data_IF_788939826103
#
_entry.id   IF_788939826103
#
_cell.length_a   1.000
_cell.length_b   1.000
_cell.length_c   1.000
_cell.angle_alpha   90.00
_cell.angle_beta   90.00
_cell.angle_gamma   90.00
#
_symmetry.space_group_name_H-M   'P 1'
#
loop_
_entity.id
_entity.type
_entity.pdbx_description
1 polymer ?
#
# COMPACT_ATOMS: atom_id res chain seq x y z
N UNK A 1 -36.68 -20.06 -24.78
CA UNK A 1 -37.84 -19.79 -23.92
C UNK A 1 -37.93 -20.96 -22.53
N UNK A 2 -37.16 -20.26 -21.47
CA UNK A 2 -37.08 -20.79 -20.14
C UNK A 2 -36.53 -18.98 -19.26
N UNK A 3 -37.38 -18.78 -19.12
CA UNK A 3 -36.64 -17.79 -17.73
C UNK A 3 -37.15 -17.84 -16.55
N UNK A 4 -36.46 -18.37 -15.58
CA UNK A 4 -36.34 -18.51 -14.34
C UNK A 4 -36.66 -17.16 -13.74
N UNK A 5 -37.69 -17.41 -13.25
CA UNK A 5 -38.22 -16.00 -11.79
C UNK A 5 -37.72 -16.48 -10.76
N UNK A 6 -37.20 -15.34 -10.20
CA UNK A 6 -36.28 -15.00 -8.75
C UNK A 6 -37.90 -14.61 -7.93
N UNK A 7 -38.36 -15.45 -7.02
CA UNK A 7 -39.21 -15.18 -6.59
C UNK A 7 -38.43 -14.47 -5.32
N UNK A 8 -39.24 -12.83 -5.02
CA UNK A 8 -39.04 -11.65 -4.23
C UNK A 8 -40.15 -12.12 -3.23
N UNK A 9 -39.95 -12.30 -1.73
CA UNK A 9 -40.70 -12.39 -1.04
C UNK A 9 -40.26 -10.89 -0.36
N UNK A 10 -41.36 -10.66 0.21
CA UNK A 10 -42.02 -9.35 0.64
C UNK A 10 -41.47 -8.97 2.21
N UNK A 11 -41.66 -7.93 2.37
CA UNK A 11 -40.74 -7.74 4.06
C UNK A 11 -41.87 -7.73 4.97
N UNK A 12 -42.01 -8.18 6.26
CA UNK A 12 -42.89 -8.38 6.85
C UNK A 12 -42.82 -6.47 7.83
N UNK A 13 -43.93 -6.09 8.37
CA UNK A 13 -43.57 -4.81 9.09
C UNK A 13 -43.45 -5.13 10.40
N UNK A 14 -42.62 -3.92 11.46
CA UNK A 14 -41.89 -3.55 12.25
C UNK A 14 -43.05 -3.50 13.16
N UNK A 15 -43.01 -4.13 14.38
CA UNK A 15 -43.90 -4.39 15.85
C UNK A 15 -42.73 -3.78 16.52
N UNK A 16 -42.92 -2.34 17.06
CA UNK A 16 -42.22 -1.97 18.41
C UNK A 16 -43.63 -2.78 19.42
N UNK A 17 -42.65 -3.54 20.09
CA UNK A 17 -42.84 -3.32 21.73
C UNK A 17 -42.47 -4.27 22.65
N UNK A 18 -41.83 -3.80 23.87
CA UNK A 18 -40.94 -3.83 24.93
C UNK A 18 -41.87 -5.25 25.27
N UNK A 19 -40.85 -6.10 25.63
CA UNK A 19 -40.68 -7.17 27.02
C UNK A 19 -39.43 -7.38 27.76
N UNK A 20 -39.03 -7.15 28.52
CA UNK A 20 -38.06 -7.74 29.27
C UNK A 20 -38.37 -9.10 29.57
N UNK A 21 -37.47 -9.81 29.23
CA UNK A 21 -37.53 -11.29 29.10
C UNK A 21 -36.20 -11.77 29.95
N UNK A 22 -36.53 -12.09 31.06
CA UNK A 22 -34.98 -12.63 32.30
C UNK A 22 -34.10 -13.78 31.39
N UNK A 23 -32.67 -12.90 30.99
CA UNK A 23 -31.99 -14.69 30.32
C UNK A 23 -31.68 -15.27 31.38
N UNK A 24 -32.56 -16.81 31.34
CA UNK A 24 -32.23 -17.46 31.99
C UNK A 24 -31.00 -17.85 31.18
N UNK A 25 -29.60 -18.38 31.70
CA UNK A 25 -28.34 -18.90 31.09
C UNK A 25 -28.71 -20.49 30.44
N UNK A 26 -28.78 -20.58 28.73
CA UNK A 26 -29.36 -21.59 28.50
C UNK A 26 -27.79 -22.71 28.41
N UNK A 27 -27.44 -23.70 30.03
CA UNK A 27 -26.39 -24.47 30.10
C UNK A 27 -26.30 -25.36 28.56
N UNK A 28 -24.66 -25.66 27.89
CA UNK A 28 -24.66 -26.07 27.17
C UNK A 28 -24.96 -27.55 27.05
N UNK A 29 -25.67 -28.38 26.27
CA UNK A 29 -26.17 -29.61 26.75
C UNK A 29 -24.61 -30.45 26.06
N UNK A 30 -24.36 -30.97 26.94
CA UNK A 30 -23.19 -32.40 26.67
C UNK A 30 -23.25 -32.79 25.18
N UNK A 31 -23.44 -32.68 24.13
CA UNK A 31 -23.42 -33.17 22.49
C UNK A 31 -22.50 -33.22 22.01
N UNK A 32 -21.00 -32.39 22.65
CA UNK A 32 -20.01 -32.42 21.91
C UNK A 32 -19.32 -33.40 22.80
N UNK A 33 -19.53 -34.66 23.46
CA UNK A 33 -18.64 -35.63 23.90
C UNK A 33 -18.70 -37.11 22.89
N UNK A 34 -19.73 -36.73 21.61
CA UNK A 34 -19.47 -38.14 21.13
C UNK A 34 -18.58 -37.58 20.04
N UNK A 35 -17.86 -38.44 19.72
CA UNK A 35 -16.68 -38.24 18.68
C UNK A 35 -17.85 -38.05 17.01
N UNK A 36 -17.73 -37.24 16.81
CA UNK A 36 -18.38 -36.83 15.57
C UNK A 36 -17.15 -37.56 14.23
N UNK A 37 -18.09 -38.92 14.00
CA UNK A 37 -17.43 -39.82 12.49
C UNK A 37 -16.51 -38.41 12.21
N UNK A 38 -15.16 -38.88 11.75
CA UNK A 38 -14.51 -37.51 11.09
C UNK A 38 -14.83 -37.96 9.78
N UNK A 39 -15.37 -36.13 9.20
CA UNK A 39 -15.60 -36.50 7.90
C UNK A 39 -14.99 -37.11 7.06
N UNK A 40 -15.89 -38.25 6.67
CA UNK A 40 -15.67 -39.04 5.49
C UNK A 40 -15.21 -38.43 4.04
N UNK A 41 -13.63 -37.88 3.61
CA UNK A 41 -12.84 -36.46 3.37
C UNK A 41 -13.27 -37.77 1.95
N UNK A 42 -14.20 -37.32 1.10
CA UNK A 42 -14.31 -37.71 -0.30
C UNK A 42 -13.04 -37.13 -1.16
N UNK A 43 -12.02 -37.82 -1.21
CA UNK A 43 -10.76 -37.56 -1.85
C UNK A 43 -11.37 -38.17 -3.08
N UNK A 44 -11.21 -36.83 -3.98
CA UNK A 44 -11.27 -36.65 -5.39
C UNK A 44 -10.71 -37.65 -6.20
N UNK A 45 -11.28 -38.59 -6.89
CA UNK A 45 -10.27 -39.84 -7.39
C UNK A 45 -8.95 -39.31 -8.27
N UNK A 46 -8.81 -38.15 -8.71
CA UNK A 46 -8.22 -37.44 -9.34
C UNK A 46 -6.85 -36.79 -8.04
N UNK A 47 -7.24 -37.14 -6.94
CA UNK A 47 -6.21 -36.62 -5.61
C UNK A 47 -5.62 -38.21 -4.97
N UNK A 48 -6.43 -39.14 -5.18
CA UNK A 48 -5.72 -40.30 -5.76
C UNK A 48 -4.86 -41.01 -6.29
N UNK A 49 -5.11 -40.89 -7.49
CA UNK A 49 -4.59 -40.88 -8.88
C UNK A 49 -2.98 -40.02 -8.88
N UNK A 50 -2.89 -39.20 -8.43
CA UNK A 50 -1.95 -38.02 -8.28
C UNK A 50 -1.04 -38.40 -7.02
N UNK A 51 -1.30 -39.13 -5.48
CA UNK A 51 -0.60 -39.59 -5.44
C UNK A 51 0.23 -41.24 -5.29
N UNK A 52 -1.00 -41.82 -6.07
CA UNK A 52 0.10 -43.13 -6.66
C UNK A 52 1.35 -42.86 -7.29
N UNK A 53 0.83 -41.90 -8.33
CA UNK A 53 1.96 -40.79 -9.35
C UNK A 53 2.80 -40.62 -8.89
N UNK A 54 3.01 -39.70 -7.31
CA UNK A 54 3.29 -38.97 -6.49
C UNK A 54 4.30 -39.98 -5.89
N UNK A 55 3.91 -41.56 -5.76
CA UNK A 55 4.63 -42.41 -4.76
C UNK A 55 5.25 -43.52 -6.09
N UNK A 56 4.64 -43.85 -7.13
CA UNK A 56 5.33 -44.43 -8.11
C UNK A 56 6.91 -44.55 -8.78
N UNK A 57 6.34 -42.25 -9.39
CA UNK A 57 7.27 -41.68 -9.81
C UNK A 57 9.11 -41.27 -9.01
N UNK A 58 8.41 -40.98 -7.30
CA UNK A 58 9.12 -40.23 -6.73
C UNK A 58 8.87 -38.59 -6.92
N UNK A 59 8.60 -38.39 -8.23
CA UNK A 59 8.87 -36.61 -8.67
C UNK A 59 7.27 -36.05 -8.61
N UNK A 60 6.82 -35.30 -8.04
CA UNK A 60 5.83 -34.59 -7.88
C UNK A 60 6.03 -33.91 -9.31
N UNK A 61 4.41 -33.55 -9.89
CA UNK A 61 4.59 -33.08 -11.42
C UNK A 61 4.68 -31.96 -11.04
N UNK A 62 4.99 -31.03 -10.10
CA UNK A 62 5.49 -29.68 -10.53
C UNK A 62 6.72 -29.50 -9.79
N UNK A 63 8.11 -30.53 -10.06
CA UNK A 63 9.29 -30.47 -9.99
C UNK A 63 10.34 -29.99 -11.11
N UNK A 64 10.94 -28.95 -10.48
CA UNK A 64 11.06 -28.25 -11.49
C UNK A 64 12.10 -29.15 -12.85
N UNK A 65 12.55 -30.27 -12.31
CA UNK A 65 13.14 -30.98 -13.01
C UNK A 65 12.78 -32.11 -14.42
N UNK A 66 11.34 -32.06 -14.15
CA UNK A 66 10.45 -33.48 -14.76
C UNK A 66 9.67 -32.76 -16.35
N UNK A 67 11.02 -31.84 -16.96
CA UNK A 67 10.67 -31.93 -18.60
C UNK A 67 9.30 -31.25 -18.78
N UNK A 68 8.16 -30.92 -17.81
CA UNK A 68 7.27 -30.05 -18.21
C UNK A 68 7.02 -28.30 -17.98
N UNK A 69 8.03 -28.40 -17.27
CA UNK A 69 8.30 -26.93 -16.90
C UNK A 69 9.58 -26.29 -17.40
N UNK A 70 10.46 -26.87 -18.22
CA UNK A 70 11.43 -26.24 -18.96
C UNK A 70 11.12 -25.89 -20.10
N UNK A 71 9.66 -26.22 -20.47
CA UNK A 71 9.22 -25.96 -21.84
C UNK A 71 8.45 -24.12 -21.96
N UNK A 72 8.14 -24.17 -21.12
CA UNK A 72 7.68 -22.37 -20.94
C UNK A 72 8.52 -20.96 -21.49
N UNK A 73 9.44 -21.71 -22.32
CA UNK A 73 10.57 -20.53 -22.93
C UNK A 73 9.53 -19.77 -23.99
N UNK A 74 9.75 -18.48 -24.31
CA UNK A 74 8.91 -17.60 -25.29
C UNK A 74 10.06 -18.34 -26.65
N UNK A 75 9.18 -19.70 -27.43
CA UNK A 75 9.94 -20.02 -28.85
C UNK A 75 10.17 -19.20 -29.79
N UNK A 76 10.18 -17.97 -29.90
CA UNK A 76 10.58 -17.11 -30.66
C UNK A 76 10.91 -15.71 -30.18
N UNK A 77 12.03 -14.60 -30.40
CA UNK A 77 11.95 -12.95 -30.26
C UNK A 77 10.81 -12.30 -30.81
N UNK A 78 10.18 -11.84 -29.90
CA UNK A 78 9.07 -10.97 -29.57
C UNK A 78 9.41 -9.78 -30.83
N UNK A 79 8.36 -9.59 -31.67
CA UNK A 79 9.16 -8.29 -32.60
C UNK A 79 8.61 -6.99 -32.18
N UNK A 80 9.32 -6.24 -33.33
CA UNK A 80 9.55 -4.72 -32.44
C UNK A 80 8.13 -4.47 -32.44
N UNK A 81 7.69 -4.47 -33.35
CA UNK A 81 5.82 -4.56 -33.78
C UNK A 81 4.99 -4.91 -32.61
N UNK A 82 5.00 -6.09 -31.72
CA UNK A 82 4.22 -6.81 -31.33
C UNK A 82 4.81 -6.22 -29.70
N UNK A 83 5.79 -6.08 -29.32
CA UNK A 83 6.49 -5.44 -28.30
C UNK A 83 5.84 -3.40 -28.03
N UNK A 84 6.01 -2.95 -29.36
CA UNK A 84 5.12 -1.59 -28.93
C UNK A 84 3.60 -1.54 -28.63
N UNK A 85 2.89 -2.62 -29.67
CA UNK A 85 1.88 -2.68 -29.40
C UNK A 85 1.02 -3.21 -28.22
N UNK A 86 1.79 -4.25 -27.76
CA UNK A 86 1.59 -4.68 -25.96
C UNK A 86 1.47 -3.59 -25.14
N UNK A 87 2.71 -2.58 -25.43
CA UNK A 87 3.04 -1.91 -23.93
C UNK A 87 2.15 -0.39 -24.54
N UNK A 88 2.17 0.06 -25.59
CA UNK A 88 1.34 1.31 -26.12
C UNK A 88 -0.08 1.30 -26.67
N UNK A 89 -0.43 0.75 -27.35
CA UNK A 89 -1.60 0.27 -27.63
C UNK A 89 -3.10 0.34 -26.98
N UNK A 90 -2.86 -0.55 -25.92
CA UNK A 90 -3.89 -0.24 -24.68
C UNK A 90 -3.93 0.72 -24.31
N UNK A 91 -4.99 1.18 -23.78
CA UNK A 91 -5.01 2.75 -22.96
C UNK A 91 -4.99 2.60 -21.46
N UNK A 92 -4.96 1.20 -20.99
CA UNK A 92 -4.85 0.73 -19.47
C UNK A 92 -3.37 1.52 -19.22
N UNK A 93 -2.15 1.02 -19.98
CA UNK A 93 -0.67 1.14 -20.37
C UNK A 93 -0.47 2.56 -20.38
N UNK A 94 -1.56 3.78 -20.24
CA UNK A 94 -0.77 4.57 -20.65
C UNK A 94 -1.39 5.61 -19.57
N UNK A 95 -0.63 6.76 -19.33
CA UNK A 95 -0.24 7.94 -18.24
C UNK A 95 -1.48 8.55 -18.59
N UNK A 96 -2.63 8.28 -18.11
CA UNK A 96 -3.80 9.00 -18.15
C UNK A 96 -3.76 10.87 -17.44
N UNK A 97 -3.71 11.97 -18.23
CA UNK A 97 -3.66 12.94 -17.63
C UNK A 97 -4.20 13.81 -16.66
N UNK A 98 -4.34 14.01 -15.28
CA UNK A 98 -4.68 14.60 -14.34
C UNK A 98 -5.79 15.83 -14.29
N UNK A 99 -7.22 14.95 -14.65
CA UNK A 99 -8.21 16.39 -15.05
C UNK A 99 -8.72 16.92 -13.50
N UNK A 100 -8.04 15.99 -12.32
CA UNK A 100 -8.60 16.72 -11.07
C UNK A 100 -7.74 18.17 -10.41
N UNK A 101 -7.02 18.47 -11.42
CA UNK A 101 -6.06 19.58 -10.56
C UNK A 101 -6.66 21.06 -10.88
N UNK A 102 -6.70 21.38 -9.24
CA UNK A 102 -7.54 22.96 -9.19
C UNK A 102 -6.80 24.14 -8.51
N UNK A 103 -7.32 25.17 -8.29
CA UNK A 103 -6.62 26.21 -7.49
C UNK A 103 -6.29 25.93 -6.04
N UNK A 104 -5.76 26.07 -4.88
CA UNK A 104 -5.71 25.73 -3.72
C UNK A 104 -6.16 27.23 -3.25
N UNK A 105 -7.25 27.19 -2.25
CA UNK A 105 -8.18 28.64 -2.19
C UNK A 105 -7.12 29.63 -1.04
N UNK A 106 -6.32 29.28 -0.40
CA UNK A 106 -5.03 29.56 0.43
C UNK A 106 -3.83 30.25 -0.31
N UNK A 107 -3.08 29.51 -0.54
CA UNK A 107 -2.20 29.98 -1.62
C UNK A 107 -2.40 30.15 -2.89
N UNK A 108 -3.50 29.62 -3.73
CA UNK A 108 -3.66 30.23 -5.29
C UNK A 108 -2.59 29.07 -6.11
N UNK A 109 -2.01 28.21 -5.27
CA UNK A 109 -0.66 27.10 -6.15
C UNK A 109 -1.75 25.73 -6.76
N UNK A 110 -1.51 25.18 -7.62
CA UNK A 110 -2.05 23.90 -7.89
C UNK A 110 -2.15 22.50 -7.20
N UNK A 111 -3.43 22.12 -6.53
CA UNK A 111 -3.74 20.92 -6.16
C UNK A 111 -4.26 19.82 -6.18
N UNK A 112 -4.36 18.47 -5.72
CA UNK A 112 -5.30 18.26 -6.47
C UNK A 112 -7.07 18.49 -5.62
N UNK A 113 -7.99 17.81 -6.77
CA UNK A 113 -9.59 18.54 -5.96
C UNK A 113 -9.79 18.17 -5.12
N UNK A 114 -9.74 17.18 -4.21
CA UNK A 114 -9.77 16.67 -3.03
C UNK A 114 -8.91 16.56 -1.93
N UNK A 115 -7.60 17.00 -2.09
CA UNK A 115 -6.63 16.94 -1.38
C UNK A 115 -6.11 18.42 -0.66
N UNK A 116 -5.60 17.92 0.51
CA UNK A 116 -4.95 19.40 1.40
C UNK A 116 -3.73 20.17 0.22
N UNK A 117 -3.17 21.00 -0.07
CA UNK A 117 -2.61 21.82 -0.48
C UNK A 117 -1.08 21.18 0.32
N UNK A 118 -0.21 20.63 -0.11
CA UNK A 118 1.10 19.70 0.06
C UNK A 118 2.17 21.32 0.79
N UNK A 119 2.02 22.36 -0.26
CA UNK A 119 2.74 23.57 -0.02
C UNK A 119 2.21 24.48 1.09
N UNK A 120 1.19 24.61 1.93
CA UNK A 120 0.12 24.95 2.88
C UNK A 120 0.48 24.58 3.89
N UNK A 121 0.45 22.92 3.89
CA UNK A 121 0.48 21.64 5.13
C UNK A 121 1.95 21.86 5.50
N UNK A 122 2.91 22.01 4.79
CA UNK A 122 4.35 22.37 5.26
C UNK A 122 4.51 23.33 5.64
N UNK A 123 4.15 24.41 5.29
CA UNK A 123 4.37 25.46 6.14
C UNK A 123 3.61 25.98 7.54
N UNK A 124 2.36 25.41 7.47
CA UNK A 124 1.21 25.26 8.89
C UNK A 124 2.46 23.70 9.72
N UNK A 125 2.81 22.99 8.99
CA UNK A 125 3.79 22.11 10.17
C UNK A 125 5.04 22.33 10.44
N UNK A 126 5.63 23.52 9.65
CA UNK A 126 7.06 24.02 10.09
C UNK A 126 6.76 25.22 10.90
N UNK A 127 5.84 25.89 11.61
CA UNK A 127 4.89 26.85 12.10
C UNK A 127 5.34 26.05 13.78
N UNK A 128 4.28 24.98 13.37
CA UNK A 128 3.65 24.07 14.34
C UNK A 128 4.68 23.65 15.00
N UNK A 129 6.08 22.97 14.26
CA UNK A 129 7.07 23.01 15.16
C UNK A 129 8.32 24.07 15.59
N UNK A 130 7.57 25.20 14.78
CA UNK A 130 8.34 26.65 15.94
C UNK A 130 8.02 26.86 17.08
N UNK A 131 6.35 26.58 16.95
CA UNK A 131 5.55 26.91 18.48
C UNK A 131 6.16 25.56 18.92
N UNK A 132 6.00 24.52 18.84
CA UNK A 132 6.39 23.40 19.88
C UNK A 132 7.97 23.76 20.33
N UNK A 133 8.25 23.57 19.43
CA UNK A 133 10.07 24.61 19.97
C UNK A 133 10.16 25.01 20.92
N UNK A 134 9.38 26.27 20.98
CA UNK A 134 9.36 27.36 21.86
C UNK A 134 8.27 27.08 22.89
N UNK A 135 7.38 26.42 23.09
CA UNK A 135 6.50 25.40 24.18
C UNK A 135 7.46 24.45 24.97
N UNK A 136 8.39 24.04 24.73
CA UNK A 136 9.29 22.68 24.80
C UNK A 136 10.54 23.02 24.19
N UNK A 137 11.16 24.07 24.45
CA UNK A 137 12.50 24.22 24.54
C UNK A 137 13.47 22.56 25.00
N UNK A 138 14.22 22.14 24.07
CA UNK A 138 14.73 20.73 23.88
C UNK A 138 15.84 21.41 25.30
N UNK A 139 15.79 20.14 25.85
CA UNK A 139 16.61 20.63 27.32
C UNK A 139 18.30 20.74 26.67
N UNK A 140 18.65 22.12 27.44
CA UNK A 140 19.88 22.52 26.71
C UNK A 140 20.92 21.26 27.23
N UNK A 141 21.54 21.10 26.19
CA UNK A 141 23.23 19.95 26.56
C UNK A 141 23.45 21.22 27.16
N UNK A 142 24.31 21.05 28.28
CA UNK A 142 25.18 21.54 29.29
C UNK A 142 26.48 21.42 28.75
N UNK A 143 26.50 22.04 27.82
CA UNK A 143 28.00 22.29 26.90
C UNK A 143 28.61 23.39 27.63
N UNK A 144 30.28 23.12 28.13
CA UNK A 144 30.39 23.73 29.39
C UNK A 144 31.23 24.95 28.18
N UNK A 145 31.34 26.23 28.64
CA UNK A 145 31.50 27.41 28.01
C UNK A 145 33.26 27.59 28.32
N UNK A 146 33.42 26.64 27.09
CA UNK A 146 35.17 27.07 26.38
C UNK A 146 35.32 28.13 26.23
N UNK A 147 36.78 28.89 26.16
CA UNK A 147 37.46 29.73 25.33
C UNK A 147 37.33 29.36 24.29
N UNK A 148 37.40 29.49 23.20
CA UNK A 148 37.84 29.54 21.51
C UNK A 148 39.05 28.50 21.01
N UNK A 149 39.94 28.99 21.91
CA UNK A 149 41.34 28.11 21.83
C UNK A 149 41.07 26.94 22.89
N UNK A 150 40.58 26.57 23.58
CA UNK A 150 39.72 25.46 24.31
C UNK A 150 39.36 24.45 23.49
N UNK A 151 37.85 25.16 22.95
CA UNK A 151 37.86 24.19 22.37
C UNK A 151 38.11 23.46 21.41
N UNK A 152 38.88 24.06 20.32
CA UNK A 152 40.11 23.58 19.63
C UNK A 152 40.94 22.74 20.02
N UNK A 153 41.66 22.85 21.00
CA UNK A 153 42.37 22.32 21.89
C UNK A 153 41.92 21.12 22.53
N UNK A 154 40.50 20.97 23.20
CA UNK A 154 39.68 19.69 23.27
C UNK A 154 38.83 18.97 22.53
N UNK A 155 38.62 19.32 21.37
CA UNK A 155 37.69 19.01 20.39
C UNK A 155 38.36 19.17 18.55
N UNK A 156 39.63 18.84 18.53
CA UNK A 156 40.18 19.14 17.38
C UNK A 156 39.46 18.34 16.00
N UNK A 157 39.00 19.23 14.99
CA UNK A 157 38.53 18.38 13.88
C UNK A 157 39.24 17.41 13.24
N UNK A 158 38.35 16.35 12.89
CA UNK A 158 38.77 15.05 12.03
C UNK A 158 38.67 15.57 10.36
N UNK A 159 39.29 15.40 9.89
CA UNK A 159 38.99 15.03 8.36
C UNK A 159 38.59 13.77 7.99
N UNK A 160 37.59 14.16 7.40
CA UNK A 160 36.30 13.40 7.23
C UNK A 160 36.56 11.98 5.63
N UNK A 161 36.33 10.97 5.89
CA UNK A 161 36.14 10.33 4.83
C UNK A 161 35.05 10.58 3.65
N UNK A 162 35.41 10.20 2.31
CA UNK A 162 34.65 10.76 1.01
C UNK A 162 33.25 10.32 1.66
N UNK A 163 33.21 8.68 2.05
CA UNK A 163 31.32 8.91 2.02
C UNK A 163 30.80 9.49 3.45
N UNK A 164 31.67 9.72 4.14
CA UNK A 164 31.07 10.67 5.59
C UNK A 164 30.76 12.06 5.10
N UNK A 165 31.52 12.11 3.83
CA UNK A 165 31.48 13.42 3.55
C UNK A 165 30.20 13.83 2.11
N UNK A 166 29.64 13.03 1.44
CA UNK A 166 28.54 12.29 0.89
C UNK A 166 27.25 12.09 1.79
N UNK A 167 27.52 11.35 3.16
CA UNK A 167 26.30 11.14 4.07
C UNK A 167 26.15 12.41 4.16
N UNK A 168 26.88 13.79 4.72
CA UNK A 168 26.73 14.65 5.09
C UNK A 168 25.65 15.44 4.49
N UNK A 169 26.14 15.40 2.89
CA UNK A 169 25.50 16.46 2.03
C UNK A 169 24.00 16.26 1.60
N UNK A 170 23.98 14.93 2.18
CA UNK A 170 22.35 13.96 1.96
C UNK A 170 21.75 14.49 0.51
N UNK A 171 22.40 14.36 -0.64
CA UNK A 171 21.75 15.16 -1.67
C UNK A 171 21.06 13.77 -2.25
N UNK A 172 20.88 12.61 -1.94
CA UNK A 172 20.27 11.36 -2.55
C UNK A 172 18.51 11.95 -1.90
N UNK A 173 18.81 12.82 -0.46
CA UNK A 173 17.33 12.81 0.01
C UNK A 173 15.88 13.41 -0.39
N UNK A 174 15.11 13.29 -1.53
CA UNK A 174 14.41 14.41 -2.29
C UNK A 174 13.68 15.24 -1.53
N UNK A 175 13.96 16.85 -1.94
CA UNK A 175 13.09 17.43 -1.27
C UNK A 175 12.03 17.79 -2.44
N UNK A 176 10.86 18.03 -1.12
CA UNK A 176 9.58 18.47 -2.10
C UNK A 176 9.94 19.95 -3.01
N UNK A 177 9.44 19.96 -4.37
CA UNK A 177 9.53 21.23 -5.19
C UNK A 177 8.35 21.81 -4.67
N UNK A 178 8.39 22.97 -4.89
CA UNK A 178 7.34 24.05 -4.75
C UNK A 178 6.36 24.14 -6.34
N UNK A 179 5.43 23.70 -6.07
CA UNK A 179 3.67 23.68 -6.94
C UNK A 179 3.90 25.17 -7.93
N UNK A 180 3.76 24.65 -8.88
CA UNK A 180 3.42 25.88 -10.01
C UNK A 180 1.62 26.87 -9.66
N UNK A 181 2.09 28.02 -10.03
CA UNK A 181 0.99 28.79 -9.64
C UNK A 181 -0.29 28.94 -10.72
N UNK A 182 -1.69 28.72 -10.43
CA UNK A 182 -2.54 27.81 -11.20
C UNK A 182 -2.92 28.65 -12.38
N UNK A 183 -2.49 27.87 -13.33
CA UNK A 183 -3.41 28.96 -14.64
C UNK A 183 -4.45 27.82 -15.09
N UNK A 184 -5.24 28.58 -15.53
CA UNK A 184 -6.76 27.67 -16.48
C UNK A 184 -6.12 26.85 -17.54
N UNK A 185 -5.13 27.56 -18.33
CA UNK A 185 -4.97 27.03 -19.86
C UNK A 185 -4.06 25.83 -19.41
N UNK A 186 -3.26 25.89 -18.67
CA UNK A 186 -2.30 24.50 -18.31
C UNK A 186 -2.98 23.89 -17.72
N UNK A 187 -4.30 23.86 -16.79
CA UNK A 187 -4.87 22.67 -15.73
C UNK A 187 -5.81 22.22 -16.28
N UNK A 188 -6.43 22.32 -17.76
CA UNK A 188 -7.13 22.28 -18.49
C UNK A 188 -7.15 22.14 -19.41
N UNK A 189 -7.84 20.58 -20.13
CA UNK A 189 -7.44 19.86 -21.23
C UNK A 189 -8.69 21.66 -22.69
N UNK A 190 -7.89 21.73 -23.40
CA UNK A 190 -8.61 22.50 -24.35
C UNK A 190 -9.06 21.49 -25.49
N UNK A 191 -10.91 21.48 -25.59
CA UNK A 191 -11.29 20.59 -26.40
C UNK A 191 -11.70 21.14 -27.61
#
# INVERSE_FOLDING_TARGET
MSFGGIAVAPPAPSSILSGLSLALPRLPTLRQFLPQAAPQVSTDPRLEELKKQIEETGDTPFLIDNGMILRAAPKKRTSHRRRREKLYASGDKKIKPLENLVRCPACGHVKRSHFMCMHCFAEIRTFLKSKKKALFPEPTEVKQELDPVDEQLVYPKRRLRMDEVRLREKDWVPKREEPLEYSRDQTRKKW
#
